data_IF_073884152823
#
_entry.id   IF_073884152823
#
_cell.length_a   1.000
_cell.length_b   1.000
_cell.length_c   1.000
_cell.angle_alpha   90.00
_cell.angle_beta   90.00
_cell.angle_gamma   90.00
#
_symmetry.space_group_name_H-M   'P 1'
#
loop_
_entity.id
_entity.type
_entity.pdbx_description
1 polymer ?
#
# COMPACT_ATOMS: atom_id res chain seq x y z
N UNK A 1 13.06 -11.58 14.10
CA UNK A 1 12.79 -11.60 12.54
C UNK A 1 13.36 -13.07 12.54
N UNK A 2 12.44 -14.22 11.63
CA UNK A 2 12.81 -15.24 11.02
C UNK A 2 13.40 -15.32 10.00
N UNK A 3 13.98 -14.35 9.24
CA UNK A 3 15.16 -14.32 8.25
C UNK A 3 15.90 -13.46 8.40
N UNK A 4 17.32 -13.73 8.89
CA UNK A 4 18.71 -13.08 9.24
C UNK A 4 19.73 -14.06 8.25
N UNK A 5 20.17 -12.47 7.98
CA UNK A 5 22.32 -13.16 7.75
C UNK A 5 22.80 -13.49 8.51
N UNK A 6 23.89 -13.53 8.90
CA UNK A 6 24.91 -14.44 10.07
C UNK A 6 25.33 -12.87 10.66
N UNK A 7 25.05 -11.54 10.07
CA UNK A 7 25.53 -10.93 10.81
C UNK A 7 24.90 -10.02 11.83
N UNK A 8 23.59 -10.96 11.49
CA UNK A 8 22.34 -10.43 12.13
C UNK A 8 21.59 -9.34 11.29
N UNK A 9 21.45 -8.97 10.26
CA UNK A 9 20.68 -7.88 8.72
C UNK A 9 19.74 -8.68 8.32
N UNK A 10 18.64 -8.22 8.04
CA UNK A 10 17.60 -8.49 7.89
C UNK A 10 17.82 -9.16 6.40
N UNK A 11 17.72 -10.43 5.73
CA UNK A 11 17.72 -11.20 4.78
C UNK A 11 16.58 -10.26 3.54
N UNK A 12 17.27 -10.07 2.39
CA UNK A 12 16.62 -9.45 1.14
C UNK A 12 16.24 -10.33 0.13
N UNK A 13 15.30 -9.92 -0.52
CA UNK A 13 14.34 -11.10 -1.43
C UNK A 13 14.08 -10.13 -2.39
N UNK A 14 14.00 -10.44 -3.82
CA UNK A 14 13.85 -10.05 -5.13
C UNK A 14 12.53 -10.29 -5.19
N UNK A 15 11.43 -10.92 -4.44
CA UNK A 15 9.94 -10.90 -4.44
C UNK A 15 9.54 -11.32 -3.14
N UNK A 16 8.49 -10.35 -2.24
CA UNK A 16 7.95 -11.01 -1.08
C UNK A 16 6.53 -10.75 -1.56
N UNK A 17 6.02 -11.20 -0.77
CA UNK A 17 4.39 -11.91 -0.79
C UNK A 17 3.85 -12.63 0.05
N UNK A 18 2.44 -11.72 0.54
CA UNK A 18 2.00 -12.41 2.23
C UNK A 18 0.46 -11.88 1.85
N UNK A 19 -0.08 -12.70 2.64
CA UNK A 19 -1.88 -12.32 3.27
C UNK A 19 -1.39 -12.26 4.64
N UNK A 20 -1.04 -11.07 5.41
CA UNK A 20 -1.21 -10.73 6.95
C UNK A 20 -2.91 -11.05 7.17
N UNK A 21 -2.95 -11.27 8.24
CA UNK A 21 -3.94 -10.39 9.41
C UNK A 21 -4.49 -8.99 8.92
N UNK A 22 -5.27 -8.80 8.63
CA UNK A 22 -6.00 -7.61 8.26
C UNK A 22 -6.07 -6.67 9.53
N UNK A 23 -6.49 -5.26 9.47
CA UNK A 23 -6.36 -5.10 10.50
C UNK A 23 -6.37 -5.00 11.79
N UNK A 24 -5.00 -5.65 11.50
CA UNK A 24 -4.76 -6.22 13.34
C UNK A 24 -3.95 -4.96 13.94
N UNK A 25 -4.72 -5.08 15.50
CA UNK A 25 -4.34 -4.50 16.28
C UNK A 25 -2.54 -4.41 16.52
N UNK A 26 -1.51 -3.52 16.54
CA UNK A 26 -0.24 -3.51 16.92
C UNK A 26 0.03 -2.71 17.85
N UNK A 27 1.29 -3.46 18.43
CA UNK A 27 1.48 -1.92 19.38
C UNK A 27 2.46 -0.75 18.70
N UNK A 28 2.35 0.11 19.62
CA UNK A 28 2.96 1.14 18.96
C UNK A 28 4.56 0.94 19.16
N UNK A 29 4.71 0.61 20.67
CA UNK A 29 6.08 0.03 21.24
C UNK A 29 6.90 -0.69 20.24
N UNK A 30 6.13 -1.71 19.73
CA UNK A 30 7.10 -2.58 18.90
C UNK A 30 7.73 -1.55 17.60
N UNK A 31 6.74 -0.32 16.73
CA UNK A 31 7.42 -0.07 16.04
C UNK A 31 8.25 0.81 16.38
N UNK A 32 8.68 1.73 17.69
CA UNK A 32 9.37 2.67 18.27
C UNK A 32 10.72 1.43 18.85
N UNK A 33 10.49 0.24 19.13
CA UNK A 33 11.79 -0.20 19.50
C UNK A 33 12.39 -1.21 18.36
N UNK A 34 12.05 -0.73 17.10
CA UNK A 34 12.31 -2.22 15.71
C UNK A 34 13.98 -1.95 16.02
N UNK A 35 14.51 -2.84 15.82
CA UNK A 35 16.19 -2.70 15.55
C UNK A 35 16.40 -2.88 13.96
N UNK A 36 15.54 -2.54 13.31
CA UNK A 36 16.49 -2.93 11.49
C UNK A 36 15.77 -1.60 11.20
N UNK A 37 15.00 -0.33 11.55
CA UNK A 37 15.06 0.79 10.50
C UNK A 37 13.48 0.53 9.56
N UNK A 38 12.43 -0.57 9.89
CA UNK A 38 11.50 -0.79 8.79
C UNK A 38 10.62 0.05 8.90
N UNK A 39 10.38 1.28 9.57
CA UNK A 39 9.16 2.19 9.69
C UNK A 39 9.62 3.59 9.72
N UNK A 40 10.69 3.45 8.29
CA UNK A 40 11.39 4.63 8.44
C UNK A 40 10.24 5.58 7.56
N UNK A 41 8.91 5.11 7.20
CA UNK A 41 7.91 6.05 6.50
C UNK A 41 7.02 6.65 7.67
N UNK A 42 7.66 5.87 8.96
CA UNK A 42 5.91 6.53 9.85
C UNK A 42 5.32 5.14 10.68
N UNK A 43 4.80 5.43 11.41
CA UNK A 43 4.42 4.04 12.26
C UNK A 43 2.86 4.07 12.10
N UNK A 44 1.90 2.96 11.61
CA UNK A 44 0.86 2.84 11.48
C UNK A 44 0.03 2.96 12.79
N UNK A 45 -1.35 2.97 12.62
CA UNK A 45 -2.39 3.61 13.98
C UNK A 45 -2.00 2.15 14.87
N UNK A 46 -2.51 2.39 16.39
CA UNK A 46 -2.54 0.71 16.76
C UNK A 46 -3.74 -0.25 16.66
N UNK A 47 -4.31 0.82 15.86
CA UNK A 47 -5.86 -0.42 15.23
C UNK A 47 -5.32 -1.11 13.89
N UNK A 48 -4.62 -0.86 13.33
CA UNK A 48 -4.24 -1.93 11.67
C UNK A 48 -2.83 -1.64 11.56
N UNK A 49 -2.62 -2.63 11.49
CA UNK A 49 -1.49 -3.13 10.98
C UNK A 49 -0.62 -2.71 9.65
N UNK A 50 -1.21 -3.19 8.71
CA UNK A 50 -1.33 -2.39 7.33
C UNK A 50 -0.19 -2.13 6.42
N UNK A 51 -0.10 -0.90 6.72
CA UNK A 51 1.10 -0.02 6.40
C UNK A 51 2.57 -0.46 7.52
N UNK A 52 2.43 -1.17 8.32
CA UNK A 52 3.46 -1.83 9.30
C UNK A 52 3.88 -2.94 8.49
N UNK A 53 2.79 -3.94 8.18
CA UNK A 53 3.44 -5.01 7.10
C UNK A 53 3.75 -4.71 5.82
N UNK A 54 3.40 -3.69 5.35
CA UNK A 54 3.56 -3.56 3.64
C UNK A 54 5.22 -2.84 3.95
N UNK A 55 5.48 -1.81 5.17
CA UNK A 55 7.05 -1.36 5.17
C UNK A 55 7.99 -2.36 5.69
N UNK A 56 7.60 -3.12 6.76
CA UNK A 56 8.43 -4.59 6.74
C UNK A 56 8.96 -5.34 5.73
N UNK A 57 7.77 -5.58 4.73
CA UNK A 57 7.53 -6.51 3.38
C UNK A 57 9.10 -5.36 2.29
N UNK A 58 8.51 -4.43 2.89
CA UNK A 58 9.65 -3.52 1.66
C UNK A 58 10.72 -3.33 2.22
N UNK A 59 11.11 -2.96 3.59
CA UNK A 59 12.40 -3.07 4.14
C UNK A 59 13.14 -4.77 4.07
N UNK A 60 12.69 -5.66 3.55
CA UNK A 60 13.21 -6.98 3.47
C UNK A 60 13.17 -7.12 1.63
N UNK A 61 13.08 -6.24 1.42
CA UNK A 61 13.24 -6.33 -0.98
C UNK A 61 14.79 -5.99 -0.81
N UNK A 62 15.22 -6.56 -1.86
CA UNK A 62 16.56 -5.76 -2.97
C UNK A 62 16.01 -4.87 -3.60
N UNK A 63 17.21 -4.20 -4.52
CA UNK A 63 17.13 -2.94 -4.83
C UNK A 63 15.97 -2.81 -6.13
N UNK A 64 16.27 -4.11 -7.14
CA UNK A 64 14.76 -4.30 -7.78
C UNK A 64 13.34 -5.30 -7.26
N UNK A 65 13.68 -5.31 -6.21
CA UNK A 65 12.41 -6.24 -5.67
C UNK A 65 11.46 -5.83 -5.45
N UNK A 66 10.53 -7.00 -5.64
CA UNK A 66 8.60 -6.29 -5.73
C UNK A 66 8.07 -7.16 -4.52
N UNK A 67 6.60 -6.23 -4.35
CA UNK A 67 5.83 -6.94 -3.33
C UNK A 67 4.32 -7.41 -3.76
N UNK A 68 3.82 -8.35 -3.85
CA UNK A 68 2.57 -8.63 -4.02
C UNK A 68 1.77 -8.86 -2.63
N UNK A 69 0.73 -8.11 -1.85
CA UNK A 69 0.46 -8.23 -0.87
C UNK A 69 -1.01 -8.44 -0.52
N UNK A 70 -1.82 -8.96 -0.14
CA UNK A 70 -3.24 -8.93 0.21
C UNK A 70 -3.96 -8.40 1.28
N UNK A 71 -4.32 -7.21 0.97
CA UNK A 71 -4.96 -6.50 2.33
C UNK A 71 -6.17 -6.21 2.00
N UNK A 72 -7.22 -5.57 3.35
CA UNK A 72 -9.00 -5.46 2.68
C UNK A 72 -8.26 -3.84 2.01
N UNK A 73 -9.53 -3.69 1.73
CA UNK A 73 -9.71 -2.57 0.54
C UNK A 73 -9.39 -1.28 1.68
N UNK A 74 -9.33 -0.49 2.84
CA UNK A 74 -8.96 0.33 4.00
C UNK A 74 -7.59 -0.05 3.70
N UNK A 75 -6.58 -0.41 3.37
CA UNK A 75 -5.46 -0.76 3.09
C UNK A 75 -4.88 0.65 2.10
N UNK A 76 -6.15 1.04 1.10
CA UNK A 76 -5.93 2.31 0.19
C UNK A 76 -6.97 3.49 0.36
N UNK A 77 -7.99 3.23 1.18
CA UNK A 77 -8.59 4.10 1.18
C UNK A 77 -9.08 4.85 2.82
N UNK A 78 -8.11 3.76 3.84
CA UNK A 78 -8.32 4.38 5.30
C UNK A 78 -7.91 5.93 5.40
N UNK A 79 -8.63 6.83 5.97
CA UNK A 79 -8.12 8.19 6.26
C UNK A 79 -7.93 9.54 5.44
N UNK A 80 -8.10 8.60 4.11
CA UNK A 80 -8.44 10.00 2.60
C UNK A 80 -10.04 10.46 2.57
N UNK A 81 -9.70 11.73 2.08
CA UNK A 81 -11.34 12.50 2.13
C UNK A 81 -11.50 13.28 3.55
N UNK A 82 -10.36 12.85 4.94
CA UNK A 82 -10.65 13.40 5.96
C UNK A 82 -9.50 14.65 6.01
N UNK A 83 -10.03 15.99 6.33
CA UNK A 83 -9.54 17.10 7.13
C UNK A 83 -8.99 16.61 8.80
N UNK A 84 -7.30 16.71 8.31
CA UNK A 84 -6.79 16.23 9.75
C UNK A 84 -5.53 15.40 9.10
N UNK A 85 -4.07 14.81 10.50
CA UNK A 85 -3.50 14.09 10.04
C UNK A 85 -4.25 12.30 10.71
N UNK A 86 -3.62 11.34 9.28
CA UNK A 86 -3.69 10.10 9.48
C UNK A 86 -2.57 9.24 9.16
N UNK A 87 -2.24 8.47 10.10
CA UNK A 87 -0.70 7.85 9.60
C UNK A 87 -0.85 7.17 8.67
N UNK A 88 -2.10 6.40 8.62
CA UNK A 88 -1.72 5.77 7.03
C UNK A 88 -2.03 6.13 5.84
N UNK A 89 -2.64 7.17 5.86
CA UNK A 89 -2.94 8.04 4.39
C UNK A 89 -1.59 8.59 4.06
N UNK A 90 -0.64 9.17 5.46
CA UNK A 90 0.36 9.65 5.45
C UNK A 90 1.86 8.72 5.34
N UNK A 91 1.61 7.62 5.67
CA UNK A 91 2.71 6.36 4.63
C UNK A 91 2.47 5.87 3.39
N UNK A 92 1.34 5.73 3.24
CA UNK A 92 0.36 5.84 2.02
C UNK A 92 1.14 6.85 1.20
N UNK A 93 1.04 7.98 1.44
CA UNK A 93 1.31 8.99 0.51
C UNK A 93 3.30 9.14 0.12
N UNK A 94 4.11 8.42 1.30
CA UNK A 94 5.20 8.30 0.89
C UNK A 94 5.27 7.31 -0.52
N UNK A 95 4.80 6.09 -0.33
CA UNK A 95 4.64 5.10 -1.16
C UNK A 95 4.28 5.43 -2.35
N UNK A 96 3.65 6.47 -2.53
CA UNK A 96 3.02 6.96 -4.35
C UNK A 96 3.74 7.88 -4.54
N UNK A 97 4.35 9.04 -3.49
CA UNK A 97 5.22 10.23 -3.66
C UNK A 97 6.46 9.55 -4.74
N UNK A 98 6.72 8.81 -3.90
CA UNK A 98 8.12 7.99 -4.49
C UNK A 98 8.08 6.93 -5.90
N UNK A 99 6.89 6.88 -6.23
CA UNK A 99 6.15 5.91 -7.71
C UNK A 99 7.11 4.57 -7.15
N UNK A 100 6.60 4.53 -5.55
CA UNK A 100 6.98 2.95 -5.22
C UNK A 100 5.35 2.02 -5.39
N UNK A 101 4.22 2.40 -5.86
CA UNK A 101 3.30 1.92 -5.97
C UNK A 101 3.21 1.15 -7.56
N UNK A 102 2.91 -0.25 -7.82
CA UNK A 102 2.96 -0.14 -9.20
C UNK A 102 1.36 -0.67 -9.84
N UNK A 103 0.86 -1.01 -8.65
CA UNK A 103 -0.66 -1.19 -9.63
C UNK A 103 -1.62 -1.76 -7.51
N UNK A 104 -3.01 -1.72 -7.49
CA UNK A 104 -3.95 -1.72 -7.13
C UNK A 104 -4.88 -2.49 -7.73
N UNK A 105 -5.33 -3.70 -7.56
CA UNK A 105 -6.38 -4.80 -8.17
C UNK A 105 -6.80 -5.05 -6.95
N UNK A 106 -8.37 -4.72 -7.70
CA UNK A 106 -9.52 -4.69 -6.51
C UNK A 106 -10.32 -6.72 -6.65
N UNK A 107 -10.33 -7.35 -5.84
CA UNK A 107 -10.50 -8.86 -5.92
C UNK A 107 -12.42 -8.59 -5.48
N UNK A 108 -12.76 -9.47 -6.00
CA UNK A 108 -14.08 -9.76 -5.59
C UNK A 108 -14.54 -10.13 -4.50
N UNK A 109 -15.73 -9.43 -3.94
CA UNK A 109 -16.19 -10.05 -2.47
C UNK A 109 -16.33 -11.37 -2.32
N UNK A 110 -16.28 -12.15 -0.85
CA UNK A 110 -16.58 -13.40 -0.77
C UNK A 110 -15.68 -14.58 -1.13
N UNK A 111 -14.05 -14.29 -2.01
CA UNK A 111 -13.03 -14.91 -2.12
C UNK A 111 -12.44 -15.26 -0.62
N UNK A 112 -12.33 -14.94 0.46
CA UNK A 112 -11.88 -15.41 1.67
C UNK A 112 -12.71 -16.32 2.69
N UNK A 113 -12.86 -17.05 3.14
CA UNK A 113 -13.20 -17.77 4.02
C UNK A 113 -13.37 -17.28 5.39
N UNK A 114 -12.54 -16.25 5.75
CA UNK A 114 -12.83 -15.38 7.00
C UNK A 114 -13.74 -14.02 6.85
N UNK A 115 -14.36 -13.32 5.26
CA UNK A 115 -14.47 -12.64 5.39
C UNK A 115 -15.39 -12.75 4.28
N UNK A 116 -16.15 -11.19 4.23
CA UNK A 116 -17.01 -11.26 2.88
C UNK A 116 -16.34 -9.67 2.26
N UNK A 117 -15.78 -9.21 2.79
CA UNK A 117 -15.34 -8.68 2.73
C UNK A 117 -14.70 -8.44 1.24
N UNK A 118 -14.61 -7.51 -0.12
CA UNK A 118 -13.44 -7.57 -0.80
C UNK A 118 -12.10 -6.69 -0.60
N UNK A 119 -11.10 -7.57 -0.62
CA UNK A 119 -9.61 -7.50 -0.58
C UNK A 119 -9.05 -6.65 -2.11
N UNK A 120 -7.92 -6.22 -1.90
CA UNK A 120 -7.23 -5.99 -2.73
C UNK A 120 -5.52 -6.51 -2.98
N UNK A 121 -5.18 -6.85 -4.45
CA UNK A 121 -3.99 -6.71 -4.32
C UNK A 121 -3.19 -5.94 -4.47
N UNK A 122 -2.37 -5.26 -3.29
CA UNK A 122 -1.07 -4.17 -3.67
C UNK A 122 0.19 -4.47 -4.03
N UNK A 123 0.14 -4.46 -5.41
CA UNK A 123 2.00 -4.62 -5.73
C UNK A 123 3.11 -2.89 -5.72
N UNK A 124 3.77 -3.40 -4.87
CA UNK A 124 4.95 -2.27 -4.76
C UNK A 124 6.06 -2.70 -5.66
N UNK A 125 6.81 -1.71 -6.20
CA UNK A 125 7.58 -2.06 -7.65
C UNK A 125 8.94 -1.24 -7.12
N UNK A 126 10.36 -1.47 -6.78
CA UNK A 126 11.37 -1.08 -6.50
C UNK A 126 11.74 -0.05 -7.98
N UNK A 127 11.56 -1.20 -9.09
CA UNK A 127 12.01 -0.90 -9.93
C UNK A 127 10.59 -0.85 -11.20
N UNK A 128 10.09 0.02 -11.45
CA UNK A 128 8.72 0.37 -11.76
C UNK A 128 9.04 0.46 -13.53
N UNK A 129 8.23 -0.65 -14.30
CA UNK A 129 8.73 -0.74 -16.19
C UNK A 129 8.20 0.69 -16.68
N UNK A 130 6.89 1.35 -15.74
CA UNK A 130 6.38 2.33 -16.23
C UNK A 130 6.59 3.47 -14.91
N UNK A 131 7.24 4.22 -14.86
CA UNK A 131 7.31 5.56 -13.60
C UNK A 131 6.32 6.23 -14.40
N UNK A 132 5.84 6.86 -12.48
CA UNK A 132 4.47 8.11 -12.70
C UNK A 132 3.22 7.23 -13.27
N UNK A 133 3.33 6.05 -13.28
CA UNK A 133 2.14 5.11 -13.78
C UNK A 133 1.47 3.99 -12.41
N UNK A 134 0.12 4.29 -12.16
CA UNK A 134 -0.30 2.99 -11.39
C UNK A 134 -1.35 2.59 -11.89
N UNK A 135 -1.46 1.16 -11.96
CA UNK A 135 -2.20 0.32 -12.72
C UNK A 135 -3.58 -0.11 -11.60
N UNK A 136 -4.57 0.78 -12.13
CA UNK A 136 -6.00 0.21 -11.33
C UNK A 136 -6.79 -0.62 -11.65
N UNK A 137 -6.82 -2.18 -11.09
CA UNK A 137 -7.74 -2.61 -11.54
C UNK A 137 -8.60 -3.84 -11.09
N UNK A 138 -9.96 -3.80 -11.66
CA UNK A 138 -11.05 -4.37 -10.88
C UNK A 138 -10.60 -6.09 -11.59
N UNK A 139 -10.83 -6.93 -10.74
CA UNK A 139 -11.04 -8.45 -10.99
C UNK A 139 -12.25 -8.90 -11.82
N UNK A 140 -13.43 -8.53 -11.73
CA UNK A 140 -14.79 -8.34 -12.20
C UNK A 140 -14.51 -8.16 -13.41
N UNK A 141 -13.76 -7.37 -13.94
CA UNK A 141 -14.04 -7.16 -15.49
C UNK A 141 -12.43 -6.98 -15.95
N UNK A 142 -13.39 -7.51 -17.64
CA UNK A 142 -12.02 -8.25 -18.67
C UNK A 142 -11.35 -7.15 -19.03
N UNK A 143 -11.71 -5.55 -18.11
CA UNK A 143 -11.20 -4.26 -18.52
C UNK A 143 -10.61 -3.73 -17.71
N UNK A 144 -9.31 -3.52 -18.64
CA UNK A 144 -7.98 -2.80 -17.77
C UNK A 144 -8.46 -1.44 -17.94
N UNK A 145 -8.97 -0.78 -16.69
CA UNK A 145 -9.28 0.96 -16.32
C UNK A 145 -7.41 1.26 -16.32
N UNK A 146 -6.77 2.25 -16.88
CA UNK A 146 -5.53 2.79 -16.29
C UNK A 146 -5.52 4.12 -15.72
N UNK A 147 -5.89 4.23 -14.40
CA UNK A 147 -6.39 5.76 -14.09
C UNK A 147 -4.56 5.89 -13.88
N UNK A 148 -3.89 6.91 -15.16
CA UNK A 148 -2.89 8.13 -14.71
C UNK A 148 -3.23 9.11 -13.70
N UNK A 149 -2.59 9.91 -13.03
CA UNK A 149 -2.71 10.17 -11.89
C UNK A 149 -2.32 12.12 -12.62
N UNK A 150 -1.76 11.72 -14.05
CA UNK A 150 -1.65 12.75 -14.41
C UNK A 150 -2.46 13.74 -15.70
N UNK A 151 -4.01 12.93 -15.76
CA UNK A 151 -4.46 13.48 -16.55
C UNK A 151 -6.33 13.79 -16.02
N UNK A 152 -5.85 15.45 -16.17
CA UNK A 152 -7.20 16.13 -16.46
C UNK A 152 -8.22 15.22 -16.86
N UNK A 153 -9.58 15.82 -16.56
CA UNK A 153 -10.91 15.59 -17.45
C UNK A 153 -11.81 14.50 -17.25
N UNK A 154 -13.04 14.44 -16.28
CA UNK A 154 -14.03 13.81 -16.11
C UNK A 154 -14.76 12.17 -16.90
N UNK A 155 -15.00 11.38 -16.70
CA UNK A 155 -15.77 10.73 -16.94
C UNK A 155 -16.68 9.81 -15.71
N UNK A 156 -17.86 9.76 -15.72
CA UNK A 156 -18.29 9.80 -14.14
C UNK A 156 -18.22 7.87 -13.68
N UNK A 157 -17.71 7.92 -12.64
CA UNK A 157 -17.30 6.27 -11.58
C UNK A 157 -17.70 6.49 -10.11
N UNK A 158 -18.87 6.83 -10.12
CA UNK A 158 -19.26 6.64 -8.37
C UNK A 158 -18.87 5.19 -7.71
N UNK A 159 -17.88 3.97 -8.04
CA UNK A 159 -17.48 3.79 -6.91
C UNK A 159 -15.92 3.09 -6.93
N UNK A 160 -14.93 4.43 -7.80
CA UNK A 160 -13.79 4.64 -7.07
C UNK A 160 -13.19 5.90 -6.90
N UNK A 161 -14.07 6.60 -5.89
CA UNK A 161 -13.66 7.97 -5.33
C UNK A 161 -13.14 7.53 -4.34
N UNK A 162 -11.53 7.35 -4.18
CA UNK A 162 -10.61 7.30 -3.04
C UNK A 162 -9.01 7.71 -3.60
N UNK A 163 -9.20 7.77 -5.12
CA UNK A 163 -7.66 8.00 -5.20
C UNK A 163 -7.71 9.49 -5.98
N UNK A 164 -8.98 10.09 -6.75
CA UNK A 164 -8.69 11.89 -7.41
C UNK A 164 -8.56 12.75 -6.51
N UNK A 165 -8.31 12.62 -5.28
CA UNK A 165 -8.22 14.03 -4.47
C UNK A 165 -6.47 13.86 -4.13
N UNK A 166 -5.77 13.55 -4.45
CA UNK A 166 -4.53 13.10 -3.56
C UNK A 166 -3.35 14.12 -4.78
N UNK A 167 -3.38 15.20 -5.62
CA UNK A 167 -3.01 15.21 -6.38
C UNK A 167 -3.09 16.78 -6.46
N UNK A 168 -4.24 17.66 -5.78
CA UNK A 168 -4.10 18.97 -5.98
C UNK A 168 -3.10 19.41 -4.76
N UNK A 169 -1.89 20.07 -5.06
CA UNK A 169 -1.27 21.16 -4.39
C UNK A 169 -2.59 22.49 -5.35
N UNK A 170 -3.00 23.10 -4.61
CA UNK A 170 -3.15 24.80 -4.84
C UNK A 170 -1.97 25.70 -5.24
N UNK A 171 -2.34 25.94 -6.15
CA UNK A 171 -1.01 27.22 -6.83
C UNK A 171 -1.17 28.31 -6.06
N UNK A 172 -2.34 28.70 -4.99
CA UNK A 172 -1.80 29.92 -4.21
C UNK A 172 -2.80 29.46 -2.98
N UNK A 173 -1.52 29.78 -2.11
CA UNK A 173 -1.28 30.04 -0.73
C UNK A 173 0.34 29.17 -0.31
#
# INVERSE_FOLDING_TARGET
>A
PAFLNNDGSLRKFDVVTANPMWNQDFSQEAYENDPYTRFAYGYAPSSSADWGWIQHMYTSLRENGKIAVVLDTGAVSRGSGNVGRNRERDIRKEFVDRDLVEAVILLPENMFYNTTAAGIILVIDKNKRKPGEILLRRSLDNRIRLLNSSLHGGEDIGDFLLFGEWGKRDPKI
#
